data_IF_453448406247
#
_entry.id   IF_453448406247
#
_cell.length_a   1.000
_cell.length_b   1.000
_cell.length_c   1.000
_cell.angle_alpha   90.00
_cell.angle_beta   90.00
_cell.angle_gamma   90.00
#
_symmetry.space_group_name_H-M   'P 1'
#
loop_
_entity.id
_entity.type
_entity.pdbx_description
1 polymer ?
#
# COMPACT_ATOMS: atom_id res chain seq x y z
N UNK A 1 -9.73 18.89 5.54
CA UNK A 1 -8.35 18.51 4.41
C UNK A 1 -8.18 17.23 4.65
N UNK A 2 -7.54 16.63 5.76
CA UNK A 2 -7.87 15.48 5.64
C UNK A 2 -9.01 14.17 5.48
N UNK A 3 -10.05 14.84 5.52
CA UNK A 3 -11.47 13.76 5.29
C UNK A 3 -10.85 14.30 3.65
N UNK A 4 -10.65 14.98 3.20
CA UNK A 4 -10.71 15.26 1.51
C UNK A 4 -9.55 14.43 0.80
N UNK A 5 -8.44 14.30 1.58
CA UNK A 5 -7.58 13.49 0.92
C UNK A 5 -7.30 11.91 1.29
N UNK A 6 -8.50 11.92 2.64
CA UNK A 6 -9.13 10.41 2.49
C UNK A 6 -9.30 10.08 1.33
N UNK A 7 -10.36 10.75 0.85
CA UNK A 7 -11.13 10.27 -0.46
C UNK A 7 -11.02 10.13 -1.58
N UNK A 8 -10.12 11.32 -1.73
CA UNK A 8 -9.30 11.10 -3.14
C UNK A 8 -7.57 10.12 -3.16
N UNK A 9 -7.69 9.45 -2.24
CA UNK A 9 -6.91 7.94 -1.83
C UNK A 9 -7.61 7.22 -2.29
N UNK A 10 -8.84 6.57 -1.40
CA UNK A 10 -9.89 6.06 -1.26
C UNK A 10 -10.61 5.42 -2.87
N UNK A 11 -10.62 6.79 -3.52
CA UNK A 11 -11.22 6.78 -5.40
C UNK A 11 -10.16 5.99 -5.86
N UNK A 12 -8.57 6.79 -5.76
CA UNK A 12 -7.47 5.90 -6.42
C UNK A 12 -7.19 4.43 -6.58
N UNK A 13 -7.65 4.28 -5.17
CA UNK A 13 -7.18 2.86 -4.94
C UNK A 13 -8.53 2.24 -5.18
N UNK A 14 -9.39 1.73 -5.04
CA UNK A 14 -10.80 1.81 -5.55
C UNK A 14 -10.66 1.11 -7.24
N UNK A 15 -10.33 2.65 -7.89
CA UNK A 15 -10.40 2.76 -9.74
C UNK A 15 -9.22 1.31 -10.08
N UNK A 16 -7.90 1.96 -9.22
CA UNK A 16 -6.76 0.49 -9.82
C UNK A 16 -7.67 -0.49 -9.44
N UNK A 17 -8.39 -1.11 -8.14
CA UNK A 17 -8.02 -2.36 -7.76
C UNK A 17 -9.51 -2.76 -8.34
N UNK A 18 -10.43 -1.97 -9.16
CA UNK A 18 -11.75 -2.82 -9.48
C UNK A 18 -10.68 -3.02 -11.30
N UNK A 19 -9.83 -3.32 -11.75
CA UNK A 19 -9.04 -3.19 -13.35
C UNK A 19 -8.97 -5.01 -12.94
N UNK A 20 -9.23 -5.65 -12.08
CA UNK A 20 -8.00 -6.82 -12.04
C UNK A 20 -9.20 -7.89 -11.16
N UNK A 21 -8.42 -8.85 -10.52
CA UNK A 21 -9.26 -9.83 -9.58
C UNK A 21 -9.21 -9.19 -7.99
N UNK A 22 -9.88 -9.64 -7.08
CA UNK A 22 -10.10 -8.66 -5.74
C UNK A 22 -9.02 -9.70 -5.12
N UNK A 23 -7.74 -8.70 -4.16
CA UNK A 23 -7.00 -9.93 -4.18
C UNK A 23 -7.41 -10.41 -2.23
N UNK A 24 -6.78 -11.21 -2.14
CA UNK A 24 -7.11 -11.93 -1.13
C UNK A 24 -6.43 -12.05 0.41
N UNK A 25 -4.98 -11.47 -0.09
CA UNK A 25 -3.97 -11.07 1.01
C UNK A 25 -3.04 -10.56 0.87
N UNK A 26 -2.78 -9.09 1.51
CA UNK A 26 -2.12 -7.94 1.22
C UNK A 26 -1.21 -7.38 1.67
N UNK A 27 -0.14 -6.86 1.28
CA UNK A 27 0.80 -6.68 2.50
C UNK A 27 1.48 -5.53 2.30
N UNK A 28 1.52 -4.25 3.71
CA UNK A 28 1.88 -3.04 3.59
C UNK A 28 3.04 -2.91 4.21
N UNK A 29 3.66 -2.39 3.31
CA UNK A 29 5.10 -2.53 3.48
C UNK A 29 5.74 -0.75 4.56
N UNK A 30 6.63 -0.74 5.37
CA UNK A 30 6.50 0.91 6.05
C UNK A 30 5.35 1.24 6.26
N UNK A 31 4.09 1.00 6.74
CA UNK A 31 2.78 1.71 6.99
C UNK A 31 2.57 1.81 7.73
N UNK A 32 3.78 1.74 9.18
CA UNK A 32 2.78 1.61 10.77
C UNK A 32 2.81 3.19 11.15
N UNK A 33 3.92 3.49 10.41
CA UNK A 33 3.70 5.75 10.83
C UNK A 33 2.60 6.10 10.29
N UNK A 34 1.82 5.95 8.77
CA UNK A 34 0.81 6.25 9.10
C UNK A 34 -0.07 4.77 8.16
N UNK A 35 -1.15 4.19 8.74
CA UNK A 35 -1.61 2.90 8.55
C UNK A 35 -3.15 3.80 7.58
N UNK A 36 -2.88 4.94 6.89
CA UNK A 36 -4.31 5.26 6.11
C UNK A 36 -4.59 4.29 5.04
N UNK A 37 -3.52 3.94 4.31
CA UNK A 37 -4.18 2.68 3.19
C UNK A 37 -4.22 1.85 3.71
N UNK A 38 -4.24 0.90 5.14
CA UNK A 38 -4.46 -0.05 5.67
C UNK A 38 -6.09 0.04 6.05
N UNK A 39 -6.49 1.04 6.49
CA UNK A 39 -7.95 1.61 6.83
C UNK A 39 -8.85 1.39 5.44
N UNK A 40 -7.87 1.74 4.61
CA UNK A 40 -9.10 2.49 3.20
C UNK A 40 -8.85 0.81 2.80
N UNK A 41 -7.76 0.22 2.68
CA UNK A 41 -7.60 -1.09 2.50
C UNK A 41 -8.65 -2.05 2.69
N UNK A 42 -8.76 -2.12 4.13
CA UNK A 42 -9.88 -3.11 5.02
C UNK A 42 -11.20 -2.71 4.75
N UNK A 43 -11.76 -1.62 4.56
CA UNK A 43 -13.12 -1.15 4.04
C UNK A 43 -13.17 -1.67 2.73
N UNK A 44 -12.83 -1.49 1.94
CA UNK A 44 -12.72 -1.27 0.57
C UNK A 44 -12.67 -2.96 0.14
N UNK A 45 -12.04 -3.80 0.89
CA UNK A 45 -11.92 -5.77 0.84
C UNK A 45 -12.08 -6.15 2.00
N UNK A 46 -13.58 -6.02 2.49
CA UNK A 46 -13.47 -6.69 3.80
C UNK A 46 -12.73 -8.28 4.01
N UNK A 47 -13.08 -8.74 3.26
CA UNK A 47 -12.99 -10.32 3.23
C UNK A 47 -11.18 -10.36 2.73
N UNK A 48 -10.71 -9.50 2.63
CA UNK A 48 -8.72 -9.61 2.01
C UNK A 48 -8.31 -9.49 3.76
N UNK A 49 -7.40 -10.60 3.86
CA UNK A 49 -6.45 -10.62 4.85
C UNK A 49 -5.59 -9.48 4.51
N UNK A 50 -4.96 -8.61 5.70
CA UNK A 50 -4.36 -7.06 5.52
C UNK A 50 -3.11 -7.33 6.96
N UNK A 51 -1.72 -7.31 6.10
CA UNK A 51 -0.83 -7.01 6.88
C UNK A 51 0.31 -6.24 7.23
N UNK A 52 0.60 -5.13 7.91
CA UNK A 52 1.18 -4.32 8.12
C UNK A 52 2.72 -4.62 8.26
N UNK A 53 3.79 -4.47 7.67
CA UNK A 53 5.47 -4.81 7.87
C UNK A 53 5.54 -3.55 7.88
N UNK A 54 6.78 -3.85 9.18
CA UNK A 54 7.44 -2.52 9.47
C UNK A 54 8.51 -2.68 10.71
N UNK A 55 9.62 -2.61 10.50
CA UNK A 55 10.92 -2.46 10.68
C UNK A 55 10.87 -2.55 12.69
N UNK A 56 10.43 -0.70 12.41
CA UNK A 56 9.87 -0.18 13.61
C UNK A 56 8.77 -0.82 14.67
N UNK A 57 9.17 -1.07 15.61
CA UNK A 57 8.37 -1.36 16.73
C UNK A 57 7.87 -0.63 17.62
N UNK A 58 7.79 0.91 17.17
CA UNK A 58 7.12 1.83 17.71
C UNK A 58 6.08 2.17 16.99
N UNK A 59 5.96 2.09 15.20
CA UNK A 59 5.43 2.54 14.31
C UNK A 59 4.44 1.35 14.56
N UNK A 60 4.58 0.14 14.48
CA UNK A 60 3.75 -1.10 14.60
C UNK A 60 2.95 -0.92 15.75
N UNK A 61 3.37 -0.18 16.95
CA UNK A 61 2.76 0.05 17.90
C UNK A 61 1.33 0.80 18.36
N UNK A 62 1.94 2.23 16.92
CA UNK A 62 0.94 2.96 16.68
C UNK A 62 -0.26 2.52 15.73
N UNK A 63 0.25 1.70 14.30
CA UNK A 63 -0.72 1.40 13.66
C UNK A 63 -1.90 0.38 14.57
N UNK A 64 -1.42 -0.35 15.25
CA UNK A 64 -2.86 -1.37 16.74
C UNK A 64 -3.46 -0.32 17.11
N UNK A 65 -3.10 0.71 17.34
CA UNK A 65 -4.39 1.13 18.41
C UNK A 65 -4.91 1.88 17.50
N UNK A 66 -4.27 2.62 16.39
CA UNK A 66 -5.04 3.18 15.02
C UNK A 66 -5.56 2.16 14.53
N UNK A 67 -5.64 1.25 14.34
CA UNK A 67 -6.36 -0.05 13.55
C UNK A 67 -6.51 -1.51 14.70
N UNK A 68 -7.16 -0.88 15.77
CA UNK A 68 -7.54 -1.71 16.82
C UNK A 68 -9.06 -2.22 16.98
N UNK A 69 -9.52 -1.31 15.58
CA UNK A 69 -11.26 -2.26 15.36
C UNK A 69 -11.14 -2.91 13.91
N UNK A 70 -10.06 -3.21 13.38
CA UNK A 70 -9.73 -4.09 12.65
C UNK A 70 -9.21 -5.53 12.81
N UNK A 71 -9.11 -6.18 11.17
CA UNK A 71 -8.80 -7.31 11.52
C UNK A 71 -6.69 -7.53 11.03
N UNK A 72 -6.59 -6.23 10.81
CA UNK A 72 -5.30 -5.68 10.35
C UNK A 72 -3.99 -6.79 11.16
N UNK A 73 -3.11 -7.50 10.57
CA UNK A 73 -1.98 -7.87 11.12
C UNK A 73 -1.13 -7.18 11.43
N UNK A 74 0.16 -7.27 11.92
CA UNK A 74 1.34 -6.66 12.23
C UNK A 74 2.72 -7.62 12.02
N UNK A 75 3.83 -7.38 11.12
CA UNK A 75 4.43 -8.02 11.18
C UNK A 75 6.06 -7.23 11.50
N UNK A 76 6.25 -7.82 12.62
CA UNK A 76 7.87 -6.53 13.15
C UNK A 76 9.10 -7.29 11.91
N UNK A 77 9.39 -6.83 10.74
CA UNK A 77 10.34 -7.22 10.08
C UNK A 77 10.87 -6.26 9.30
N UNK A 78 12.17 -6.26 8.52
CA UNK A 78 12.58 -5.31 7.21
C UNK A 78 11.77 -5.97 6.38
N UNK A 79 11.30 -5.17 5.32
CA UNK A 79 11.17 -5.76 4.08
C UNK A 79 12.32 -5.35 3.26
N UNK A 80 13.06 -6.28 2.46
CA UNK A 80 14.36 -6.19 1.90
C UNK A 80 13.93 -6.02 0.19
N UNK A 81 13.14 -6.15 -0.42
CA UNK A 81 12.63 -5.67 -1.69
C UNK A 81 12.36 -7.35 -2.41
N UNK A 82 12.84 -8.38 -1.81
CA UNK A 82 12.43 -9.77 -2.29
C UNK A 82 10.95 -10.55 -2.16
N UNK A 83 10.85 -11.39 -3.65
CA UNK A 83 9.54 -11.76 -2.73
C UNK A 83 8.76 -12.30 -2.40
N UNK A 84 7.53 -12.00 -2.27
CA UNK A 84 6.54 -12.04 -1.79
C UNK A 84 5.17 -12.62 -1.98
N UNK A 85 6.15 -13.74 -2.24
CA UNK A 85 5.25 -14.70 -3.24
C UNK A 85 3.80 -15.24 -2.29
N UNK A 86 4.05 -14.90 -0.50
CA UNK A 86 2.72 -15.38 0.03
C UNK A 86 1.38 -14.17 0.24
N UNK A 87 1.94 -13.40 -0.77
CA UNK A 87 1.03 -12.22 -1.01
C UNK A 87 0.42 -11.95 -2.21
N UNK A 88 -0.73 -11.72 -2.77
CA UNK A 88 -1.30 -11.35 -4.24
C UNK A 88 -1.33 -9.73 -4.27
N UNK A 89 -0.95 -8.69 -3.28
CA UNK A 89 -0.97 -7.22 -3.52
C UNK A 89 0.11 -7.15 -2.84
N UNK A 90 1.13 -6.54 -2.68
CA UNK A 90 2.15 -5.25 -2.12
C UNK A 90 1.81 -3.75 -2.37
N UNK A 91 1.85 -3.32 -0.90
CA UNK A 91 1.69 -1.85 -1.13
C UNK A 91 2.65 -1.29 -0.48
N UNK A 92 3.33 -0.25 -1.44
CA UNK A 92 4.70 0.17 -1.40
C UNK A 92 4.30 1.79 -0.81
N UNK A 93 4.97 2.25 0.37
CA UNK A 93 4.74 3.89 0.53
C UNK A 93 5.14 4.83 -0.12
N UNK A 94 5.40 6.07 -0.21
CA UNK A 94 5.74 6.82 -0.56
C UNK A 94 7.87 7.12 0.46
N UNK A 95 7.57 6.66 1.78
CA UNK A 95 8.32 6.81 2.21
C UNK A 95 9.88 5.74 1.87
N UNK A 96 9.35 4.46 1.48
CA UNK A 96 10.22 3.50 0.98
C UNK A 96 11.21 3.73 0.41
N UNK A 97 12.83 3.58 1.14
CA UNK A 97 13.90 3.89 0.44
C UNK A 97 14.88 2.99 -0.18
N UNK A 98 14.26 1.95 -0.67
CA UNK A 98 14.79 0.91 -1.28
C UNK A 98 14.64 1.34 -3.02
N UNK A 99 15.64 0.49 -3.64
CA UNK A 99 15.17 0.50 -4.85
C UNK A 99 14.03 0.53 -5.88
N UNK A 100 13.18 1.46 -5.96
CA UNK A 100 12.03 1.58 -7.12
C UNK A 100 11.94 1.14 -8.22
N UNK A 101 13.26 1.74 -8.83
CA UNK A 101 13.28 0.82 -10.05
C UNK A 101 13.60 -0.60 -10.52
N UNK A 102 14.01 -1.16 -9.19
CA UNK A 102 13.48 -2.88 -9.46
C UNK A 102 12.43 -3.16 -8.99
N UNK A 103 11.21 -2.98 -8.25
CA UNK A 103 10.47 -2.77 -8.02
C UNK A 103 9.14 -3.02 -9.23
N UNK A 104 9.51 -1.99 -9.70
CA UNK A 104 8.71 -1.69 -11.66
C UNK A 104 9.34 -2.54 -12.24
N UNK A 105 11.13 -3.02 -12.34
CA UNK A 105 11.12 -4.01 -13.41
C UNK A 105 11.09 -5.29 -13.28
N UNK A 106 10.70 -5.41 -11.93
CA UNK A 106 10.69 -6.83 -11.11
C UNK A 106 9.50 -6.52 -10.35
N UNK A 107 8.29 -7.04 -10.18
CA UNK A 107 7.62 -6.68 -9.15
C UNK A 107 7.48 -8.05 -7.91
N UNK A 108 7.64 -7.62 -6.67
CA UNK A 108 7.91 -8.80 -6.14
C UNK A 108 6.69 -9.90 -5.71
N UNK A 109 5.69 -9.06 -5.91
CA UNK A 109 4.37 -10.08 -5.99
C UNK A 109 3.12 -9.43 -7.07
N UNK A 110 1.95 -10.47 -7.41
CA UNK A 110 1.46 -10.90 -8.50
C UNK A 110 0.95 -9.50 -8.96
N UNK A 111 0.42 -8.20 -7.74
CA UNK A 111 0.40 -7.26 -7.98
C UNK A 111 1.46 -6.17 -7.14
N UNK A 112 1.47 -4.99 -8.08
CA UNK A 112 2.24 -3.94 -6.45
C UNK A 112 1.77 -3.01 -6.71
N UNK A 113 0.75 -2.52 -5.73
CA UNK A 113 0.72 -0.93 -5.51
C UNK A 113 2.04 0.47 -5.03
N UNK A 114 2.42 1.15 -5.85
CA UNK A 114 3.28 1.97 -5.47
C UNK A 114 2.95 3.23 -5.15
N UNK A 115 3.34 4.11 -3.86
CA UNK A 115 3.15 5.62 -3.93
C UNK A 115 4.54 5.97 -4.60
N UNK A 116 4.05 6.85 -5.44
CA UNK A 116 5.23 7.52 -6.18
C UNK A 116 4.94 9.29 -6.07
N UNK A 117 5.83 9.82 -7.06
CA UNK A 117 5.13 11.46 -7.03
C UNK A 117 5.14 11.40 -8.34
N UNK A 118 4.41 12.63 -8.77
CA UNK A 118 3.25 12.69 -9.55
C UNK A 118 4.30 12.58 -10.66
N UNK A 119 5.58 12.70 -11.17
CA UNK A 119 6.20 12.98 -12.53
C UNK A 119 6.70 11.43 -13.12
N UNK A 120 6.53 10.21 -11.88
CA UNK A 120 6.99 9.00 -11.55
C UNK A 120 5.65 7.62 -12.50
N UNK A 121 5.08 8.52 -13.69
CA UNK A 121 3.78 7.62 -13.79
C UNK A 121 4.47 6.05 -14.70
N UNK A 122 3.82 5.43 -14.10
CA UNK A 122 4.30 3.60 -14.19
C UNK A 122 3.03 2.90 -14.02
N UNK A 123 3.03 1.77 -15.43
CA UNK A 123 1.69 0.85 -14.65
C UNK A 123 0.34 1.48 -15.26
N UNK A 124 -0.84 0.65 -14.64
CA UNK A 124 -1.86 1.76 -14.23
C UNK A 124 -1.78 2.87 -13.05
N UNK A 125 -1.72 3.81 -13.55
CA UNK A 125 -2.05 4.71 -12.54
C UNK A 125 -2.87 5.72 -12.35
N UNK A 126 -3.12 6.35 -11.08
CA UNK A 126 -3.73 7.45 -10.46
C UNK A 126 -3.20 8.62 -9.77
N UNK A 127 -3.70 9.99 -9.70
CA UNK A 127 -3.43 11.11 -9.14
C UNK A 127 -4.16 10.72 -7.85
N UNK A 128 -3.61 10.76 -6.89
CA UNK A 128 -3.86 11.15 -5.38
C UNK A 128 -4.38 12.08 -5.15
N UNK A 129 -2.99 13.50 -4.78
CA UNK A 129 -3.13 14.53 -4.65
C UNK A 129 -2.42 15.38 -5.96
N UNK A 130 -2.92 16.34 -5.95
CA UNK A 130 -1.85 17.49 -6.93
C UNK A 130 -1.24 18.29 -6.37
N UNK A 131 -1.76 18.80 -5.37
CA UNK A 131 -1.04 19.54 -4.44
C UNK A 131 0.13 19.00 -3.64
N UNK A 132 -0.42 17.91 -3.27
CA UNK A 132 0.89 17.11 -2.80
C UNK A 132 1.63 16.23 -3.56
N UNK A 133 1.87 16.31 -4.96
CA UNK A 133 2.31 15.68 -5.81
C UNK A 133 2.35 14.25 -5.86
N UNK A 134 1.33 13.53 -5.49
CA UNK A 134 1.46 12.00 -4.96
C UNK A 134 0.29 11.37 -6.29
N UNK A 135 0.37 10.18 -6.73
CA UNK A 135 0.49 9.16 -7.15
C UNK A 135 0.07 7.87 -7.09
N UNK A 136 -0.20 7.29 -7.46
CA UNK A 136 -0.55 5.53 -6.95
C UNK A 136 -0.37 4.71 -8.14
N UNK A 137 0.85 3.71 -8.56
CA UNK A 137 0.95 3.12 -9.78
C UNK A 137 0.97 1.71 -9.70
N UNK A 138 0.00 1.24 -9.93
CA UNK A 138 -0.57 -0.41 -10.17
C UNK A 138 0.39 -0.88 -11.38
N UNK A 139 1.25 -2.49 -10.42
CA UNK A 139 2.37 -2.72 -11.55
C UNK A 139 1.72 -4.47 -11.40
N UNK A 140 1.75 -4.86 -12.29
CA UNK A 140 1.29 -6.34 -12.67
C UNK A 140 2.66 -7.19 -13.56
N UNK A 141 2.65 -8.77 -12.89
CA UNK A 141 3.53 -9.27 -13.23
C UNK A 141 3.12 -10.18 -14.31
#
# INVERSE_FOLDING_TARGET
MQAFVLRAHRRALESLLRAGPAPSRIAIVGGGLFPRTALILTRLLPAAEVTVIDASAANLERARRLLADTTVRFAERRYDGEDESGYDLLVVPLAFDGNRDALYARPPAPAVLVHDWIWRRKGTSRVVSLALLKRINLIRR
#
